data_IF_333542587616
#
_entry.id   IF_333542587616
#
_cell.length_a   1.000
_cell.length_b   1.000
_cell.length_c   1.000
_cell.angle_alpha   90.00
_cell.angle_beta   90.00
_cell.angle_gamma   90.00
#
_symmetry.space_group_name_H-M   'P 1'
#
loop_
_entity.id
_entity.type
_entity.pdbx_description
1 polymer ?
#
# COMPACT_ATOMS: atom_id res chain seq x y z
N UNK A 1 96.82 -0.42 -4.17
CA UNK A 1 96.59 0.38 -5.64
C UNK A 1 94.98 0.61 -5.52
N UNK A 2 94.51 2.14 -5.30
CA UNK A 2 93.25 2.17 -5.01
C UNK A 2 92.77 2.60 -6.70
N UNK A 3 91.72 2.18 -6.94
CA UNK A 3 91.59 2.82 -8.52
C UNK A 3 90.05 3.84 -7.87
N UNK A 4 90.02 5.29 -8.30
CA UNK A 4 89.20 5.74 -8.40
C UNK A 4 88.38 5.52 -9.73
N UNK A 5 86.93 5.97 -9.70
CA UNK A 5 86.20 6.06 -10.90
C UNK A 5 85.32 7.21 -10.12
N UNK A 6 85.21 8.29 -11.24
CA UNK A 6 84.63 9.09 -11.61
C UNK A 6 83.57 8.67 -11.60
N UNK A 7 82.00 9.42 -10.67
CA UNK A 7 80.67 9.55 -11.23
C UNK A 7 80.22 10.90 -12.05
N UNK A 8 80.07 10.29 -13.07
CA UNK A 8 79.04 11.23 -14.06
C UNK A 8 77.59 11.50 -13.71
N UNK A 9 76.85 12.41 -13.55
CA UNK A 9 75.43 12.51 -13.23
C UNK A 9 75.01 12.38 -14.79
N UNK A 10 74.15 10.90 -14.64
CA UNK A 10 72.76 10.97 -15.46
C UNK A 10 72.19 12.26 -15.75
N UNK A 11 71.76 12.68 -16.86
CA UNK A 11 70.82 13.78 -16.86
C UNK A 11 69.62 12.83 -17.41
N UNK A 12 68.49 12.79 -16.45
CA UNK A 12 66.83 11.89 -16.74
C UNK A 12 65.77 13.13 -17.26
N UNK A 13 65.66 12.39 -18.69
CA UNK A 13 64.11 13.02 -18.82
C UNK A 13 63.24 11.99 -19.31
N UNK A 14 62.09 12.17 -19.19
CA UNK A 14 60.46 12.70 -17.94
C UNK A 14 59.88 11.61 -18.15
N UNK A 15 58.43 12.19 -17.64
CA UNK A 15 57.76 12.18 -18.38
C UNK A 15 56.72 12.92 -19.08
N UNK A 16 56.27 13.17 -20.37
CA UNK A 16 55.07 14.22 -20.81
C UNK A 16 54.19 14.99 -19.63
N UNK A 17 53.77 15.45 -19.93
CA UNK A 17 52.68 15.90 -19.28
C UNK A 17 51.16 15.37 -20.44
N UNK A 18 50.17 14.86 -19.79
CA UNK A 18 49.02 14.43 -20.33
C UNK A 18 48.41 15.62 -21.40
N UNK A 19 48.03 15.92 -22.82
CA UNK A 19 47.39 16.67 -22.90
C UNK A 19 46.14 16.73 -22.34
N UNK A 20 45.69 17.85 -22.43
CA UNK A 20 44.11 17.98 -22.02
C UNK A 20 43.10 17.48 -22.76
N UNK A 21 42.13 16.91 -22.66
CA UNK A 21 40.69 16.50 -23.66
C UNK A 21 40.67 17.64 -24.51
N UNK A 22 40.61 17.13 -25.80
CA UNK A 22 39.56 18.38 -26.82
C UNK A 22 38.49 18.51 -26.26
N UNK A 23 38.00 19.69 -26.62
CA UNK A 23 36.70 20.00 -25.62
C UNK A 23 35.47 19.44 -26.60
N UNK A 24 34.75 18.87 -25.74
CA UNK A 24 33.29 17.98 -25.89
C UNK A 24 32.57 18.78 -26.41
N UNK A 25 32.26 18.93 -27.90
CA UNK A 25 30.98 19.67 -28.74
C UNK A 25 30.28 19.16 -27.64
N UNK A 26 29.32 19.82 -27.71
CA UNK A 26 28.17 20.11 -26.73
C UNK A 26 27.21 19.10 -27.36
N UNK A 27 26.79 17.83 -26.36
CA UNK A 27 26.12 16.53 -26.40
C UNK A 27 24.69 17.53 -27.25
N UNK A 28 24.12 17.08 -28.80
CA UNK A 28 22.91 17.36 -28.96
C UNK A 28 21.79 16.73 -28.14
N UNK A 29 21.27 17.94 -27.10
CA UNK A 29 20.44 17.83 -25.99
C UNK A 29 19.00 16.79 -27.01
N UNK A 30 19.21 15.23 -27.03
CA UNK A 30 18.31 15.01 -27.13
C UNK A 30 16.62 15.91 -26.24
N UNK A 31 15.88 16.18 -27.55
CA UNK A 31 14.73 16.76 -26.35
C UNK A 31 14.43 16.32 -25.03
N UNK A 32 14.27 16.98 -24.45
CA UNK A 32 13.88 16.47 -23.14
C UNK A 32 12.87 16.37 -22.78
N UNK A 33 12.34 14.96 -23.03
CA UNK A 33 10.76 14.33 -23.00
C UNK A 33 10.60 15.35 -21.25
N UNK A 34 9.47 16.13 -21.71
CA UNK A 34 8.86 16.74 -20.68
C UNK A 34 8.20 15.61 -19.69
N UNK A 35 8.61 15.67 -18.61
CA UNK A 35 8.07 14.32 -17.42
C UNK A 35 6.69 15.08 -16.84
N UNK A 36 5.98 14.37 -16.49
CA UNK A 36 4.91 14.29 -16.01
C UNK A 36 4.46 14.64 -14.54
N UNK A 37 6.09 14.78 -13.60
CA UNK A 37 6.16 14.89 -12.28
C UNK A 37 6.68 16.23 -12.46
N UNK A 38 5.88 17.25 -11.74
CA UNK A 38 6.92 18.85 -11.48
C UNK A 38 7.48 18.64 -10.56
N UNK A 39 7.67 18.17 -9.36
CA UNK A 39 7.57 18.13 -8.30
C UNK A 39 7.37 17.43 -7.36
N UNK A 40 7.74 17.97 -6.15
CA UNK A 40 6.89 18.41 -5.08
C UNK A 40 6.01 19.43 -3.85
N UNK A 41 4.57 19.06 -3.35
CA UNK A 41 4.30 20.07 -2.75
C UNK A 41 3.59 19.79 -1.49
N UNK A 42 3.85 20.66 -0.98
CA UNK A 42 3.59 20.33 0.82
C UNK A 42 1.91 20.76 0.72
N UNK A 43 1.22 20.13 1.55
CA UNK A 43 -0.33 19.49 1.50
C UNK A 43 -0.68 20.73 2.60
N UNK A 44 -0.03 21.14 3.69
CA UNK A 44 0.15 22.10 4.40
C UNK A 44 -0.02 23.99 4.14
N UNK A 45 0.83 23.77 3.24
CA UNK A 45 1.65 25.36 3.19
C UNK A 45 1.16 25.93 1.48
N UNK A 46 0.74 24.40 0.61
CA UNK A 46 1.29 24.63 -0.35
C UNK A 46 2.44 25.11 -1.49
N UNK A 47 3.42 24.90 -0.36
CA UNK A 47 5.04 25.19 -0.65
C UNK A 47 5.12 24.39 -2.13
N UNK A 48 5.71 24.76 -2.96
CA UNK A 48 6.53 23.86 -4.26
C UNK A 48 8.01 23.71 -3.35
N UNK A 49 8.28 22.19 -3.62
CA UNK A 49 9.79 22.01 -3.52
C UNK A 49 10.34 20.71 -4.50
N UNK A 50 11.38 20.51 -4.84
CA UNK A 50 12.29 19.97 -5.46
C UNK A 50 11.78 18.40 -5.75
N UNK A 51 11.93 17.53 -6.74
CA UNK A 51 11.71 16.15 -6.80
C UNK A 51 13.22 15.67 -6.10
N UNK A 52 12.75 14.85 -4.86
CA UNK A 52 13.86 14.43 -3.94
C UNK A 52 13.48 12.98 -3.30
N UNK A 53 14.16 12.28 -2.41
CA UNK A 53 13.77 11.55 -1.21
C UNK A 53 13.59 12.89 -0.09
N UNK A 54 12.68 12.92 -0.46
CA UNK A 54 12.06 14.34 0.42
C UNK A 54 10.35 13.86 1.11
N UNK A 55 10.13 13.93 2.48
CA UNK A 55 8.88 13.65 2.42
C UNK A 55 7.93 14.32 3.69
N UNK A 56 9.00 15.93 4.00
CA UNK A 56 8.57 16.59 5.33
C UNK A 56 9.35 18.15 4.37
N UNK A 57 8.00 19.26 4.34
CA UNK A 57 8.46 20.37 3.83
C UNK A 57 9.29 21.04 5.00
N UNK A 58 10.84 22.01 4.37
CA UNK A 58 11.19 22.39 5.33
C UNK A 58 10.54 23.88 5.77
N UNK A 59 9.81 24.07 5.47
CA UNK A 59 8.91 25.44 6.01
C UNK A 59 8.22 25.64 7.14
N UNK A 60 7.24 24.49 6.70
CA UNK A 60 6.04 24.13 7.84
C UNK A 60 5.77 22.63 8.88
N UNK A 61 7.25 22.11 7.56
CA UNK A 61 7.31 20.71 8.68
C UNK A 61 5.77 19.59 7.93
N UNK A 62 4.90 19.96 6.94
CA UNK A 62 3.78 19.32 6.89
C UNK A 62 4.34 18.48 5.96
N UNK A 63 3.20 17.28 5.37
CA UNK A 63 3.74 16.10 4.39
C UNK A 63 3.88 16.65 3.70
N UNK A 64 5.11 16.40 2.32
CA UNK A 64 4.74 16.55 0.49
C UNK A 64 3.99 15.15 0.18
N UNK A 65 3.91 15.85 -1.29
CA UNK A 65 2.91 15.09 -1.71
C UNK A 65 3.54 15.42 -3.18
N UNK A 66 3.17 14.16 -4.26
CA UNK A 66 3.96 14.45 -5.94
C UNK A 66 2.82 15.20 -6.38
N UNK A 67 3.38 16.54 -7.24
CA UNK A 67 2.68 17.32 -8.21
C UNK A 67 2.80 16.84 -9.35
N UNK A 68 1.64 16.51 -10.06
CA UNK A 68 1.51 16.43 -11.24
C UNK A 68 1.69 17.31 -12.44
N UNK A 69 2.10 16.92 -14.10
CA UNK A 69 1.45 17.80 -15.22
C UNK A 69 0.72 16.60 -16.06
N UNK A 70 -0.52 17.10 -15.65
CA UNK A 70 -1.46 16.07 -15.89
C UNK A 70 -2.36 16.98 -17.51
N UNK A 71 -1.72 17.89 -17.83
CA UNK A 71 -1.96 18.04 -19.34
C UNK A 71 -1.35 16.78 -19.94
N UNK A 72 0.08 16.87 -19.82
CA UNK A 72 0.92 15.40 -20.45
C UNK A 72 -0.06 14.29 -20.14
N UNK A 73 -0.71 13.48 -18.90
CA UNK A 73 -1.73 12.70 -18.62
C UNK A 73 -2.49 12.54 -19.64
N UNK A 74 -3.09 13.70 -19.97
CA UNK A 74 -4.34 13.97 -20.73
C UNK A 74 -3.75 13.77 -22.43
N UNK A 75 -3.22 14.01 -22.90
CA UNK A 75 -2.79 14.22 -23.73
C UNK A 75 -1.63 12.68 -24.43
N UNK A 76 -1.80 11.92 -23.65
CA UNK A 76 -1.25 10.93 -23.57
C UNK A 76 -1.33 9.51 -23.42
N UNK A 77 -2.08 9.55 -22.45
CA UNK A 77 -2.58 8.42 -21.65
C UNK A 77 -4.44 8.03 -22.41
N UNK A 78 -4.44 7.68 -23.02
CA UNK A 78 -5.73 7.26 -23.36
C UNK A 78 -6.24 5.16 -23.29
N UNK A 79 -7.68 5.08 -23.17
CA UNK A 79 -8.11 3.46 -22.46
C UNK A 79 -7.61 2.97 -23.73
N UNK A 80 -7.15 3.18 -25.29
CA UNK A 80 -6.44 2.74 -25.92
C UNK A 80 -5.38 2.23 -25.80
N UNK A 81 -4.52 3.10 -25.14
CA UNK A 81 -2.93 2.66 -24.91
C UNK A 81 -2.77 2.00 -23.69
N UNK A 82 -3.80 2.10 -23.05
CA UNK A 82 -3.93 1.70 -21.71
C UNK A 82 -3.77 -0.30 -21.75
N UNK A 83 -4.95 -0.07 -22.34
CA UNK A 83 -5.50 -1.68 -23.19
C UNK A 83 -4.48 -2.25 -24.02
N UNK A 84 -3.50 -1.93 -24.41
CA UNK A 84 -2.68 -2.00 -25.47
C UNK A 84 -1.29 -2.14 -24.25
N UNK A 85 -0.87 -1.65 -23.29
CA UNK A 85 0.27 -2.09 -22.36
C UNK A 85 -0.27 -3.55 -21.43
N UNK A 86 1.19 -3.79 -20.73
CA UNK A 86 0.61 -5.17 -20.32
C UNK A 86 -0.08 -4.93 -19.16
N UNK A 87 -0.55 -6.27 -18.29
CA UNK A 87 -1.18 -6.07 -17.02
C UNK A 87 -0.48 -5.46 -16.11
N UNK A 88 -1.10 -4.78 -14.72
CA UNK A 88 -0.37 -4.42 -13.89
C UNK A 88 -0.30 -2.74 -13.63
N UNK A 89 0.00 -2.24 -12.61
CA UNK A 89 0.03 -0.96 -12.07
C UNK A 89 0.68 0.31 -13.35
N UNK A 90 1.98 -0.33 -13.43
CA UNK A 90 2.83 0.31 -14.69
C UNK A 90 1.80 0.74 -16.21
N UNK A 91 0.41 0.05 -16.43
CA UNK A 91 0.13 0.66 -17.53
C UNK A 91 -0.82 2.14 -17.35
N UNK A 92 -0.87 2.91 -16.06
CA UNK A 92 -1.34 3.65 -15.91
C UNK A 92 -0.05 4.82 -15.66
N UNK A 93 1.04 4.46 -16.07
CA UNK A 93 2.57 5.03 -16.16
C UNK A 93 2.30 6.84 -15.49
N UNK A 94 1.99 7.56 -16.81
CA UNK A 94 1.57 8.45 -16.49
C UNK A 94 1.03 9.64 -15.26
N UNK A 95 -0.08 8.66 -14.30
CA UNK A 95 -0.44 8.97 -13.11
C UNK A 95 0.15 8.73 -12.18
N UNK A 96 1.38 7.56 -12.26
CA UNK A 96 2.57 7.16 -11.28
C UNK A 96 3.38 8.08 -11.22
N UNK A 97 4.03 8.37 -10.01
CA UNK A 97 5.01 9.14 -10.32
C UNK A 97 6.75 8.36 -10.48
N UNK A 98 6.67 8.01 -11.54
CA UNK A 98 8.05 7.48 -12.03
C UNK A 98 7.77 7.78 -13.64
N UNK A 99 9.23 8.15 -14.34
CA UNK A 99 9.59 8.38 -15.60
C UNK A 99 9.32 7.14 -16.40
N UNK A 100 9.74 6.12 -16.24
CA UNK A 100 9.45 4.54 -16.82
C UNK A 100 8.83 3.46 -15.44
N UNK A 101 7.98 2.52 -16.44
CA UNK A 101 8.23 0.98 -16.01
C UNK A 101 9.80 0.66 -15.77
N UNK A 102 9.99 0.21 -14.63
CA UNK A 102 10.95 -0.46 -14.46
C UNK A 102 11.26 -1.54 -15.10
N UNK A 103 12.56 -2.13 -15.34
CA UNK A 103 12.80 -2.84 -16.78
C UNK A 103 13.11 -4.37 -15.57
N UNK A 104 12.93 -4.49 -13.94
CA UNK A 104 12.77 -5.54 -13.06
C UNK A 104 12.06 -4.97 -12.03
N UNK A 105 11.16 -6.07 -11.47
CA UNK A 105 10.20 -5.71 -10.31
C UNK A 105 9.06 -7.17 -10.30
N UNK A 106 8.42 -7.19 -9.56
CA UNK A 106 7.24 -7.67 -9.26
C UNK A 106 6.27 -7.84 -9.91
N UNK A 107 4.87 -8.08 -10.73
CA UNK A 107 4.14 -8.44 -11.42
C UNK A 107 2.62 -7.70 -10.17
N UNK A 108 2.44 -6.18 -10.08
CA UNK A 108 1.79 -6.04 -9.00
C UNK A 108 0.56 -5.12 -9.94
N UNK A 109 -0.78 -5.77 -9.02
CA UNK A 109 -1.69 -5.14 -9.30
C UNK A 109 -2.44 -5.90 -10.53
N UNK A 110 -3.43 -5.73 -11.46
CA UNK A 110 -4.34 -6.41 -12.15
C UNK A 110 -4.80 -6.57 -11.56
N UNK A 111 -5.68 -6.80 -10.31
CA UNK A 111 -6.23 -7.98 -9.55
C UNK A 111 -7.53 -7.78 -9.80
N UNK A 112 -8.34 -8.69 -9.59
CA UNK A 112 -9.33 -9.33 -9.84
C UNK A 112 -10.94 -7.94 -9.16
N UNK A 113 -11.67 -7.99 -9.92
CA UNK A 113 -13.11 -7.07 -9.28
C UNK A 113 -14.08 -8.03 -9.06
N UNK A 114 -14.05 -8.99 -8.52
CA UNK A 114 -15.32 -9.94 -8.36
C UNK A 114 -16.62 -9.58 -7.41
N UNK A 115 -17.16 -9.63 -9.15
CA UNK A 115 -18.87 -9.69 -8.32
C UNK A 115 -19.48 -10.85 -7.17
N UNK A 116 -19.94 -10.11 -5.77
CA UNK A 116 -20.15 -11.15 -4.73
C UNK A 116 -21.30 -11.34 -4.30
N UNK A 117 -22.28 -12.20 -5.11
CA UNK A 117 -23.55 -11.85 -5.14
C UNK A 117 -24.18 -12.92 -3.87
N UNK A 118 -23.56 -13.74 -3.46
CA UNK A 118 -23.76 -14.53 -2.33
C UNK A 118 -23.47 -13.52 -1.39
N UNK A 119 -22.61 -13.25 -1.31
CA UNK A 119 -22.15 -12.09 0.30
C UNK A 119 -23.01 -11.31 0.16
N UNK A 120 -23.53 -10.35 -0.61
CA UNK A 120 -24.12 -9.20 -1.10
C UNK A 120 -25.71 -9.79 -0.41
N UNK A 121 -25.71 -11.06 -0.57
CA UNK A 121 -27.52 -11.84 -0.12
C UNK A 121 -27.33 -11.69 1.44
N UNK A 122 -26.27 -12.01 2.18
CA UNK A 122 -25.75 -12.69 3.28
C UNK A 122 -26.10 -10.97 4.02
N UNK A 123 -24.79 -9.94 3.53
CA UNK A 123 -25.00 -8.65 4.21
C UNK A 123 -26.31 -7.85 3.67
N UNK A 124 -27.31 -8.46 3.15
CA UNK A 124 -28.59 -7.82 3.46
C UNK A 124 -28.85 -6.59 2.42
N UNK A 125 -27.68 -6.22 1.18
CA UNK A 125 -27.54 -4.71 0.39
C UNK A 125 -28.55 -4.42 -0.29
N UNK A 126 -29.76 -4.75 -0.11
CA UNK A 126 -31.27 -4.34 -1.20
C UNK A 126 -31.50 -5.40 -2.55
N UNK A 127 -32.57 -4.95 -3.21
CA UNK A 127 -32.99 -5.19 -4.47
C UNK A 127 -31.83 -4.43 -5.21
N UNK A 128 -31.71 -4.43 -6.34
CA UNK A 128 -30.65 -4.18 -7.38
C UNK A 128 -29.20 -3.12 -7.05
N UNK A 129 -28.80 -3.53 -5.76
CA UNK A 129 -27.15 -3.48 -4.96
C UNK A 129 -26.68 -4.40 -5.95
N UNK A 130 -25.40 -3.73 -6.33
CA UNK A 130 -24.13 -4.68 -6.65
C UNK A 130 -23.01 -4.88 -5.96
N UNK A 131 -22.51 -5.49 -5.29
CA UNK A 131 -21.19 -5.72 -4.81
C UNK A 131 -19.90 -6.15 -5.28
N UNK A 132 -18.88 -5.44 -5.50
CA UNK A 132 -17.67 -6.04 -6.01
C UNK A 132 -17.03 -5.86 -4.96
N UNK A 133 -15.93 -7.01 -4.89
CA UNK A 133 -14.74 -7.28 -4.78
C UNK A 133 -13.67 -6.90 -4.83
N UNK A 134 -12.46 -5.88 -4.49
CA UNK A 134 -11.23 -5.68 -5.24
C UNK A 134 -10.51 -6.35 -4.64
N UNK A 135 -10.10 -7.64 -5.37
CA UNK A 135 -9.29 -8.75 -4.81
C UNK A 135 -7.96 -8.73 -4.29
N UNK A 136 -7.16 -7.23 -3.38
CA UNK A 136 -5.95 -7.44 -3.69
C UNK A 136 -5.04 -8.54 -2.56
N UNK A 137 -5.91 -9.69 -2.33
CA UNK A 137 -5.27 -10.55 -1.54
C UNK A 137 -4.29 -11.39 -2.18
N UNK A 138 -4.49 -11.62 -3.90
CA UNK A 138 -3.62 -12.30 -4.91
C UNK A 138 -2.52 -11.43 -5.13
N UNK A 139 -1.61 -9.83 -4.89
CA UNK A 139 -0.97 -9.46 -5.29
C UNK A 139 0.21 -10.17 -4.59
N UNK A 140 1.47 -9.95 -5.46
CA UNK A 140 2.66 -11.11 -5.08
C UNK A 140 3.12 -11.83 -3.86
N UNK A 141 2.67 -10.59 -2.77
CA UNK A 141 2.86 -10.64 -1.22
C UNK A 141 1.71 -11.40 -0.86
N UNK A 142 0.97 -10.97 -1.05
CA UNK A 142 -0.28 -11.28 -0.96
C UNK A 142 -1.47 -10.08 -0.22
N UNK A 143 -1.06 -8.90 -0.42
CA UNK A 143 -1.58 -7.54 0.23
C UNK A 143 -1.44 -6.56 -1.29
N UNK A 144 -1.81 -5.36 -0.54
CA UNK A 144 -2.32 -4.07 -1.81
C UNK A 144 -0.88 -3.25 -1.07
N UNK A 145 0.09 -3.70 -0.25
CA UNK A 145 1.38 -3.25 -0.47
C UNK A 145 2.15 -3.01 -1.17
N UNK A 146 2.41 -4.09 -1.98
CA UNK A 146 2.97 -4.44 -3.12
C UNK A 146 2.62 -2.98 -4.46
N UNK A 147 1.70 -2.77 -4.27
CA UNK A 147 1.01 -1.48 -5.18
C UNK A 147 2.41 -0.24 -4.74
N UNK A 148 2.01 -0.04 -3.39
CA UNK A 148 2.58 1.01 -3.08
C UNK A 148 4.34 1.24 -2.87
N UNK A 149 4.84 -0.31 -2.25
CA UNK A 149 6.13 -0.34 -2.84
C UNK A 149 6.38 -0.49 -3.98
N UNK A 150 5.96 -1.10 -4.91
CA UNK A 150 6.43 -1.09 -6.44
C UNK A 150 6.94 0.32 -7.05
N UNK A 151 6.15 1.28 -6.56
CA UNK A 151 6.21 2.99 -6.66
C UNK A 151 7.36 3.30 -5.87
N UNK A 152 7.16 2.79 -4.77
CA UNK A 152 9.00 3.40 -4.02
C UNK A 152 9.72 3.01 -4.28
N UNK A 153 10.01 1.17 -5.17
CA UNK A 153 11.21 0.95 -5.43
C UNK A 153 11.47 1.29 -6.61
N UNK A 154 10.40 1.70 -7.18
CA UNK A 154 10.89 2.29 -8.56
C UNK A 154 11.51 3.50 -8.73
N UNK A 155 11.15 4.20 -8.23
CA UNK A 155 11.62 5.74 -7.76
C UNK A 155 12.91 5.85 -7.11
N UNK A 156 12.76 4.79 -6.02
CA UNK A 156 14.16 4.45 -5.45
C UNK A 156 15.33 4.37 -6.36
N UNK A 157 14.98 3.37 -7.09
CA UNK A 157 16.23 2.95 -8.61
C UNK A 157 16.76 4.05 -8.92
N UNK A 158 15.33 4.86 -9.02
CA UNK A 158 16.05 6.35 -10.26
C UNK A 158 16.35 7.15 -9.38
N UNK A 159 16.19 7.33 -7.81
CA UNK A 159 17.45 8.34 -7.28
C UNK A 159 18.60 7.34 -7.19
N UNK A 160 19.20 6.29 -8.05
CA UNK A 160 20.15 5.46 -7.50
C UNK A 160 20.64 4.62 -6.38
N UNK A 161 19.52 4.96 -5.41
CA UNK A 161 19.75 4.08 -4.05
C UNK A 161 19.76 2.46 -4.34
N UNK A 162 20.86 1.87 -3.46
CA UNK A 162 21.37 0.29 -3.60
C UNK A 162 20.45 -0.52 -2.63
N UNK A 163 19.95 0.31 -2.02
CA UNK A 163 18.80 -0.33 -0.06
C UNK A 163 17.60 -0.01 -0.28
N UNK A 164 16.66 -1.20 0.12
CA UNK A 164 15.23 -0.35 0.43
C UNK A 164 15.32 -0.71 2.07
N UNK A 165 14.19 -0.17 2.74
CA UNK A 165 14.04 -0.05 4.14
C UNK A 165 12.80 -0.10 4.70
N UNK A 166 12.69 -0.73 5.63
CA UNK A 166 11.20 -0.18 6.04
C UNK A 166 11.13 -0.25 7.71
N UNK A 167 10.56 0.17 8.29
CA UNK A 167 9.96 -0.03 9.54
C UNK A 167 8.90 -0.75 9.83
N UNK A 168 8.51 -1.86 10.29
CA UNK A 168 7.24 -2.70 9.95
C UNK A 168 7.61 -4.12 10.38
N UNK A 169 6.25 -4.89 11.01
CA UNK A 169 6.22 -6.19 11.64
C UNK A 169 5.34 -6.67 10.22
N UNK A 170 4.95 -6.37 8.93
CA UNK A 170 3.67 -6.78 8.95
C UNK A 170 3.38 -6.77 7.26
N UNK A 171 2.49 -6.66 6.78
CA UNK A 171 2.76 -6.58 5.00
C UNK A 171 3.45 -5.96 4.48
N UNK A 172 3.77 -4.45 5.44
CA UNK A 172 4.65 -3.77 4.39
C UNK A 172 6.17 -4.18 4.74
N UNK A 173 6.64 -4.95 5.30
CA UNK A 173 7.93 -5.83 5.32
C UNK A 173 8.17 -6.77 4.39
N UNK A 174 7.01 -7.74 4.10
CA UNK A 174 7.02 -8.67 3.14
C UNK A 174 6.91 -7.85 2.02
N UNK A 175 6.38 -7.18 1.46
CA UNK A 175 6.36 -6.36 0.10
C UNK A 175 7.81 -5.78 0.07
N UNK A 176 8.22 -5.14 1.25
CA UNK A 176 9.88 -4.13 0.83
C UNK A 176 10.43 -5.62 0.46
N UNK A 177 10.76 -6.32 1.24
CA UNK A 177 11.22 -7.61 1.15
C UNK A 177 11.88 -8.30 -0.23
N UNK A 178 10.07 -8.28 -0.62
CA UNK A 178 10.13 -9.26 -2.29
C UNK A 178 10.47 -8.01 -3.44
N UNK A 179 10.01 -6.73 -2.91
CA UNK A 179 10.48 -5.58 -4.22
C UNK A 179 11.91 -5.43 -4.23
N UNK A 180 12.44 -5.93 -3.12
CA UNK A 180 14.21 -5.67 -3.10
C UNK A 180 14.83 -6.66 -4.16
N UNK A 181 14.49 -7.61 -3.61
CA UNK A 181 15.18 -9.04 -4.11
C UNK A 181 14.73 -9.04 -5.67
N UNK A 182 13.40 -7.96 -6.12
CA UNK A 182 13.37 -8.22 -7.47
C UNK A 182 13.57 -7.40 -8.05
N UNK A 183 13.91 -6.24 -7.65
CA UNK A 183 14.69 -4.95 -7.94
C UNK A 183 16.52 -5.51 -7.69
N UNK A 184 16.84 -5.93 -6.57
CA UNK A 184 18.31 -6.38 -6.76
C UNK A 184 19.11 -5.85 -5.96
N UNK A 185 18.30 -5.44 -4.92
CA UNK A 185 18.55 -3.98 -3.63
C UNK A 185 19.20 -4.98 -2.59
N UNK A 186 19.28 -4.03 -1.51
CA UNK A 186 19.17 -4.75 -0.32
C UNK A 186 18.46 -4.63 0.08
N UNK A 187 18.01 -5.36 1.42
CA UNK A 187 16.54 -5.02 1.97
C UNK A 187 16.37 -5.11 3.84
N UNK A 188 16.52 -3.84 4.02
CA UNK A 188 16.48 -4.51 5.86
C UNK A 188 15.37 -3.84 6.27
N UNK A 189 14.85 -4.58 7.49
CA UNK A 189 13.61 -4.75 8.05
C UNK A 189 13.72 -4.36 9.66
N UNK A 190 13.76 -2.93 10.26
CA UNK A 190 13.59 -2.69 11.44
C UNK A 190 11.87 -3.17 12.58
N UNK A 191 12.78 -3.45 13.50
CA UNK A 191 11.15 -4.28 13.90
C UNK A 191 11.86 -4.23 15.93
N UNK A 192 11.23 -4.21 16.73
CA UNK A 192 10.79 -4.12 18.29
C UNK A 192 11.73 -5.51 18.43
N UNK A 193 12.84 -5.24 19.13
CA UNK A 193 13.29 -6.65 20.11
C UNK A 193 13.13 -7.69 20.51
N UNK A 194 11.56 -7.67 20.91
CA UNK A 194 10.24 -8.61 21.86
C UNK A 194 9.81 -9.02 20.82
N UNK A 195 9.55 -8.55 19.06
CA UNK A 195 9.01 -9.60 18.15
C UNK A 195 9.14 -10.97 18.08
N UNK A 196 8.05 -11.63 17.74
CA UNK A 196 8.00 -13.24 17.41
C UNK A 196 8.57 -13.10 15.90
N UNK A 197 9.43 -14.66 15.90
CA UNK A 197 10.13 -14.73 14.46
C UNK A 197 9.27 -14.58 13.48
N UNK A 198 8.11 -15.87 13.77
CA UNK A 198 7.06 -15.85 12.87
C UNK A 198 5.85 -14.71 12.06
N UNK A 199 6.53 -13.63 12.64
CA UNK A 199 5.56 -12.35 12.54
C UNK A 199 6.59 -11.57 10.93
N UNK A 200 7.60 -11.86 10.97
CA UNK A 200 8.88 -11.29 10.54
C UNK A 200 9.41 -12.85 9.30
N UNK A 201 8.65 -14.21 9.01
CA UNK A 201 9.64 -14.85 8.57
C UNK A 201 9.08 -14.79 6.60
N UNK A 202 8.04 -13.93 6.61
CA UNK A 202 7.76 -13.39 5.07
C UNK A 202 8.74 -12.66 4.91
N UNK A 203 9.09 -11.62 5.42
CA UNK A 203 10.42 -10.67 5.03
C UNK A 203 12.04 -11.53 4.75
N UNK A 204 11.66 -12.57 5.72
CA UNK A 204 13.39 -13.09 5.86
C UNK A 204 13.68 -14.06 4.65
N UNK A 205 12.26 -14.63 4.27
CA UNK A 205 12.40 -15.85 3.08
C UNK A 205 12.59 -14.95 1.57
N UNK A 206 12.22 -13.55 1.00
CA UNK A 206 13.08 -13.02 0.40
C UNK A 206 14.80 -12.33 0.70
N UNK A 207 15.13 -12.98 2.11
CA UNK A 207 16.16 -12.61 2.09
C UNK A 207 16.66 -10.99 2.98
N UNK A 208 16.14 -10.11 3.46
CA UNK A 208 16.12 -9.38 3.70
C UNK A 208 16.32 -9.21 5.28
N UNK A 209 17.72 -8.54 5.63
CA UNK A 209 17.76 -8.47 7.18
C UNK A 209 17.31 -7.78 7.78
N UNK A 210 16.57 -8.56 8.87
CA UNK A 210 15.49 -7.56 10.30
C UNK A 210 16.39 -7.48 11.49
N UNK A 211 16.72 -5.78 11.07
CA UNK A 211 17.65 -5.61 12.21
C UNK A 211 16.34 -5.10 13.52
N UNK A 212 16.49 -6.54 14.35
CA UNK A 212 15.99 -5.97 15.80
C UNK A 212 16.42 -4.46 16.55
N UNK A 213 15.79 -3.78 17.13
CA UNK A 213 15.95 -3.16 17.90
C UNK A 213 15.45 -3.14 18.99
N UNK A 214 16.14 -2.38 20.44
CA UNK A 214 15.84 -1.96 21.49
C UNK A 214 15.18 -0.93 21.62
N UNK A 215 14.10 -0.76 21.35
CA UNK A 215 13.21 0.33 21.95
C UNK A 215 11.44 0.60 21.32
N UNK A 216 10.99 1.26 21.37
CA UNK A 216 9.34 1.89 21.19
C UNK A 216 9.20 2.30 19.57
N UNK A 217 8.31 1.81 19.01
CA UNK A 217 7.93 2.11 17.68
C UNK A 217 8.65 3.30 17.48
N UNK A 218 8.71 4.49 18.16
CA UNK A 218 8.70 5.92 17.79
C UNK A 218 10.38 5.95 17.75
N UNK A 219 10.61 5.32 18.97
CA UNK A 219 12.50 5.56 18.76
C UNK A 219 12.43 4.86 17.22
N UNK A 220 12.54 3.32 17.07
CA UNK A 220 12.50 2.73 15.49
C UNK A 220 12.40 3.57 14.30
N UNK A 221 11.02 4.43 14.40
CA UNK A 221 11.08 5.34 13.59
C UNK A 221 12.20 6.66 13.58
N UNK A 222 12.70 7.24 14.58
CA UNK A 222 13.01 7.94 14.77
C UNK A 222 14.98 7.36 13.99
N UNK A 223 15.54 6.13 14.39
CA UNK A 223 16.60 5.53 14.02
C UNK A 223 16.30 5.50 12.80
N UNK A 224 15.01 5.43 11.98
CA UNK A 224 15.20 5.17 10.42
C UNK A 224 15.02 6.88 9.85
N UNK A 225 15.22 7.50 10.43
CA UNK A 225 15.63 8.70 9.87
C UNK A 225 16.90 9.05 9.92
N UNK A 226 17.18 8.52 10.66
CA UNK A 226 19.06 9.25 10.78
C UNK A 226 19.70 8.12 10.08
N UNK A 227 19.26 7.08 9.48
CA UNK A 227 20.05 6.24 8.78
C UNK A 227 19.77 6.56 7.26
N UNK A 228 18.35 7.17 7.32
CA UNK A 228 18.20 7.45 6.06
C UNK A 228 18.97 8.67 5.18
N UNK A 229 19.31 9.40 6.06
CA UNK A 229 19.89 10.66 6.06
C UNK A 229 21.61 10.41 5.89
N UNK A 230 22.23 9.46 6.84
CA UNK A 230 23.61 9.50 7.07
C UNK A 230 23.56 8.18 5.97
N UNK A 231 22.85 6.92 5.59
CA UNK A 231 23.65 6.28 4.69
C UNK A 231 23.14 6.09 3.71
N UNK A 232 21.98 6.98 3.26
CA UNK A 232 21.52 7.45 2.20
C UNK A 232 20.64 6.33 1.61
N UNK A 233 19.83 5.92 2.49
CA UNK A 233 18.36 4.48 2.21
C UNK A 233 17.32 4.53 1.82
N UNK A 234 16.75 4.26 1.39
CA UNK A 234 15.32 4.33 0.36
C UNK A 234 14.31 4.02 1.38
N UNK A 235 14.13 4.75 2.99
CA UNK A 235 12.98 3.66 4.05
C UNK A 235 11.55 4.66 2.81
N UNK A 236 10.86 3.50 2.68
CA UNK A 236 9.68 2.81 1.56
C UNK A 236 8.60 3.96 2.65
N UNK A 237 8.47 3.93 4.13
CA UNK A 237 7.73 4.49 4.85
C UNK A 237 7.78 6.33 5.60
N UNK A 238 8.95 6.22 4.79
CA UNK A 238 9.86 7.83 5.65
C UNK A 238 10.30 9.00 4.62
N UNK A 239 11.71 8.44 3.98
CA UNK A 239 11.97 9.72 2.59
C UNK A 239 11.23 9.11 1.24
N UNK A 240 11.19 8.08 1.20
CA UNK A 240 10.20 8.13 -0.19
C UNK A 240 8.46 7.59 0.42
N UNK A 241 8.18 8.01 1.22
CA UNK A 241 6.78 7.89 1.37
C UNK A 241 5.55 8.86 0.36
N UNK A 242 6.55 10.04 -0.21
CA UNK A 242 5.43 10.83 -0.88
C UNK A 242 4.97 10.15 -2.09
N UNK A 243 6.10 9.35 -2.43
CA UNK A 243 5.67 8.07 -3.74
C UNK A 243 5.33 7.09 -3.39
N UNK A 244 5.64 6.38 -2.63
CA UNK A 244 5.15 5.30 -1.94
C UNK A 244 3.22 5.12 -1.98
N UNK A 245 3.21 6.46 -1.40
CA UNK A 245 1.63 6.47 -1.41
C UNK A 245 0.40 6.59 -2.52
N UNK A 246 1.57 7.17 -3.58
CA UNK A 246 0.60 6.98 -4.80
C UNK A 246 0.17 5.87 -5.67
N UNK A 247 1.62 4.86 -4.85
CA UNK A 247 1.01 3.23 -5.57
C UNK A 247 -0.86 3.05 -5.06
N UNK A 248 -1.27 3.62 -4.29
CA UNK A 248 -2.64 3.12 -4.05
C UNK A 248 -3.87 3.88 -5.08
N UNK A 249 -3.33 4.70 -5.64
CA UNK A 249 -4.17 5.32 -6.56
C UNK A 249 -4.41 4.37 -8.11
N UNK A 250 -3.49 3.54 -8.09
CA UNK A 250 -3.15 2.21 -8.96
C UNK A 250 -5.10 1.49 -8.52
N UNK A 251 -5.35 1.44 -7.08
CA UNK A 251 -6.72 0.61 -7.63
C UNK A 251 -7.80 1.34 -7.67
N UNK A 252 -8.06 2.74 -7.88
CA UNK A 252 -8.87 3.75 -8.18
C UNK A 252 -8.65 3.43 -10.03
N UNK A 253 -7.60 3.52 -10.70
CA UNK A 253 -7.88 3.24 -11.91
C UNK A 253 -7.82 1.31 -12.25
N UNK A 254 -7.55 0.53 -11.85
CA UNK A 254 -8.60 -0.51 -12.00
C UNK A 254 -9.77 -0.49 -11.84
N UNK A 255 -10.29 -0.04 -10.59
CA UNK A 255 -11.38 0.07 -10.28
C UNK A 255 -12.32 0.48 -11.94
N UNK A 256 -11.70 1.29 -12.15
CA UNK A 256 -12.26 2.34 -12.99
C UNK A 256 -12.54 1.17 -14.52
N UNK A 257 -11.45 1.35 -14.84
CA UNK A 257 -11.03 0.21 -15.88
C UNK A 257 -12.25 -1.03 -16.07
N UNK A 258 -11.91 -1.58 -14.97
CA UNK A 258 -12.95 -2.91 -14.75
C UNK A 258 -13.98 -2.84 -14.37
N UNK A 259 -15.22 -1.48 -14.48
CA UNK A 259 -16.40 -1.17 -14.51
C UNK A 259 -16.44 -0.18 -15.41
N UNK A 260 -15.64 -0.53 -16.37
CA UNK A 260 -15.97 0.00 -17.92
C UNK A 260 -15.75 1.14 -18.30
N UNK A 261 -14.72 1.94 -17.48
CA UNK A 261 -14.15 3.74 -17.25
C UNK A 261 -15.14 4.54 -17.01
N UNK A 262 -16.03 3.95 -15.67
CA UNK A 262 -17.01 4.53 -14.79
C UNK A 262 -16.69 4.44 -13.22
N UNK A 263 -17.23 5.53 -12.53
CA UNK A 263 -16.84 5.48 -11.19
C UNK A 263 -17.79 4.71 -10.47
N UNK A 264 -18.11 4.24 -9.52
CA UNK A 264 -18.81 3.37 -8.17
C UNK A 264 -19.44 4.40 -7.89
N UNK A 265 -20.73 3.56 -7.20
CA UNK A 265 -21.52 4.71 -6.34
C UNK A 265 -21.28 4.80 -5.06
N UNK A 266 -20.47 3.78 -4.61
CA UNK A 266 -20.02 3.43 -3.15
C UNK A 266 -18.36 2.83 -3.09
N UNK A 267 -17.40 3.42 -2.42
CA UNK A 267 -16.37 2.49 -2.37
C UNK A 267 -16.29 2.55 -0.77
N UNK A 268 -15.78 0.92 0.02
CA UNK A 268 -15.89 0.72 1.04
C UNK A 268 -13.89 0.63 1.10
N UNK A 269 -13.52 1.05 2.39
CA UNK A 269 -12.05 0.42 3.02
C UNK A 269 -11.90 0.81 4.03
N UNK A 270 -10.71 -0.33 4.46
CA UNK A 270 -9.97 0.09 5.45
C UNK A 270 -9.26 1.27 5.61
N UNK A 271 -9.29 2.13 6.78
CA UNK A 271 -8.77 3.31 7.24
C UNK A 271 -7.50 2.93 8.92
N UNK A 272 -6.23 2.57 7.98
CA UNK A 272 -5.32 2.54 9.44
C UNK A 272 -4.55 3.97 9.40
N UNK A 273 -3.77 4.57 8.67
CA UNK A 273 -3.23 6.22 8.40
C UNK A 273 -4.36 6.65 8.04
N UNK A 274 -5.02 6.40 6.82
CA UNK A 274 -6.09 7.06 6.22
C UNK A 274 -5.70 7.19 4.79
N UNK A 275 -4.22 6.67 4.68
CA UNK A 275 -3.63 7.06 3.40
C UNK A 275 -4.03 6.42 1.83
N UNK A 276 -4.71 4.88 1.86
CA UNK A 276 -4.81 4.58 0.83
C UNK A 276 -6.16 4.61 0.87
N UNK A 277 -7.23 5.42 1.57
CA UNK A 277 -8.67 5.56 1.59
C UNK A 277 -8.86 7.04 0.99
N UNK A 278 -7.79 7.93 0.74
CA UNK A 278 -7.87 9.05 0.57
C UNK A 278 -7.36 8.97 -0.86
N UNK A 279 -5.83 8.36 -1.02
CA UNK A 279 -5.39 8.19 -2.52
C UNK A 279 -6.45 7.32 -3.43
N UNK A 280 -7.18 6.88 -3.18
CA UNK A 280 -7.65 5.92 -4.08
C UNK A 280 -8.97 6.95 -4.81
N UNK A 281 -9.67 7.99 -3.46
CA UNK A 281 -10.03 9.18 -4.05
C UNK A 281 -9.38 10.15 -5.24
N UNK A 282 -8.34 10.38 -4.90
CA UNK A 282 -7.17 11.10 -5.56
C UNK A 282 -7.12 10.77 -7.06
N UNK A 283 -7.23 9.23 -7.03
CA UNK A 283 -7.01 8.63 -8.47
C UNK A 283 -8.55 8.58 -9.15
N UNK A 284 -9.33 8.62 -8.33
CA UNK A 284 -10.54 8.97 -9.64
C UNK A 284 -10.93 10.25 -9.81
N UNK A 285 -10.31 10.96 -9.22
CA UNK A 285 -10.17 12.59 -9.72
C UNK A 285 -9.58 12.82 -10.18
N UNK A 286 -8.24 11.90 -10.21
CA UNK A 286 -7.46 12.30 -11.73
C UNK A 286 -7.78 11.58 -12.95
N UNK A 287 -8.89 10.67 -12.86
CA UNK A 287 -9.04 10.27 -14.17
C UNK A 287 -10.23 10.73 -14.49
N UNK A 288 -10.88 11.84 -13.69
CA UNK A 288 -11.95 12.85 -14.29
C UNK A 288 -11.33 13.99 -14.87
N UNK A 289 -10.15 14.26 -14.01
CA UNK A 289 -9.36 15.59 -14.74
C UNK A 289 -8.53 15.46 -16.17
N UNK A 290 -8.40 13.99 -16.24
CA UNK A 290 -7.87 13.20 -17.64
C UNK A 290 -9.00 13.00 -18.54
N UNK A 291 -9.94 13.14 -18.44
CA UNK A 291 -10.76 12.98 -19.00
C UNK A 291 -11.39 11.60 -19.20
N UNK A 292 -10.64 10.46 -18.49
CA UNK A 292 -10.75 9.13 -18.89
C UNK A 292 -12.31 8.63 -18.29
N UNK A 293 -12.80 9.75 -17.18
CA UNK A 293 -14.08 8.92 -16.85
C UNK A 293 -14.85 10.43 -16.06
N UNK A 294 -16.43 10.26 -16.89
CA UNK A 294 -17.04 11.41 -16.28
C UNK A 294 -16.85 11.49 -14.71
N UNK A 295 -17.23 12.69 -14.43
CA UNK A 295 -17.42 13.59 -13.40
C UNK A 295 -18.63 12.69 -12.59
N UNK A 296 -18.26 12.23 -11.13
CA UNK A 296 -19.38 11.50 -10.08
C UNK A 296 -18.86 11.59 -8.79
N UNK A 297 -20.15 11.54 -8.22
CA UNK A 297 -19.70 11.33 -6.79
C UNK A 297 -19.76 9.60 -6.41
N UNK A 298 -18.60 9.77 -5.56
CA UNK A 298 -18.33 8.01 -5.03
C UNK A 298 -18.61 8.48 -3.54
N UNK A 299 -19.38 7.72 -3.18
CA UNK A 299 -19.75 7.93 -1.50
C UNK A 299 -18.22 6.98 -0.86
N UNK A 300 -17.44 7.43 0.28
CA UNK A 300 -16.25 7.03 0.73
C UNK A 300 -17.10 6.13 2.14
N UNK A 301 -16.88 5.11 1.97
CA UNK A 301 -17.02 4.20 3.47
C UNK A 301 -15.95 3.82 3.86
N UNK A 302 -15.24 4.03 5.19
CA UNK A 302 -14.01 3.46 5.52
C UNK A 302 -15.10 2.58 7.17
N UNK A 303 -13.73 2.02 7.39
CA UNK A 303 -13.77 0.82 8.19
C UNK A 303 -12.74 0.92 9.36
N UNK A 304 -12.53 1.09 10.70
CA UNK A 304 -11.75 0.81 11.90
C UNK A 304 -12.07 -0.13 12.51
N UNK A 305 -11.25 -0.82 13.12
CA UNK A 305 -11.65 -2.01 14.30
C UNK A 305 -12.22 -1.14 15.64
N UNK A 306 -12.82 -1.27 16.17
CA UNK A 306 -13.41 -0.76 17.47
C UNK A 306 -12.56 -0.03 18.79
N UNK A 307 -11.98 -1.48 18.49
CA UNK A 307 -10.62 -0.81 19.64
C UNK A 307 -9.77 0.35 19.54
N UNK A 308 -9.53 0.39 18.15
CA UNK A 308 -8.65 1.51 17.79
C UNK A 308 -8.78 2.74 16.40
N UNK A 309 -10.38 3.12 16.86
CA UNK A 309 -11.39 3.79 15.83
C UNK A 309 -11.26 5.28 16.05
N UNK A 310 -9.85 5.40 16.25
CA UNK A 310 -9.86 7.33 16.13
C UNK A 310 -10.55 8.08 15.39
N UNK A 311 -10.54 7.87 13.68
CA UNK A 311 -11.27 8.33 12.87
C UNK A 311 -12.74 8.31 12.92
N UNK A 312 -12.98 6.94 13.03
CA UNK A 312 -14.79 6.99 13.53
C UNK A 312 -15.47 7.48 14.47
N UNK A 313 -14.50 7.71 15.61
CA UNK A 313 -15.28 8.34 16.79
C UNK A 313 -15.10 9.88 16.65
N UNK A 314 -14.08 10.42 15.40
CA UNK A 314 -14.52 11.89 15.40
C UNK A 314 -15.19 12.18 13.83
N UNK A 315 -15.94 10.97 13.02
CA UNK A 315 -16.70 11.10 12.18
C UNK A 315 -17.84 11.28 13.54
N UNK A 316 -18.59 10.02 14.22
CA UNK A 316 -19.20 10.02 14.39
C UNK A 316 -20.02 11.02 15.70
N UNK A 317 -18.83 11.54 16.54
CA UNK A 317 -19.23 12.88 17.93
C UNK A 317 -19.36 14.22 16.51
N UNK A 318 -19.00 14.16 15.35
CA UNK A 318 -19.18 15.47 14.35
C UNK A 318 -17.92 16.61 14.64
N UNK A 319 -16.86 16.03 14.76
CA UNK A 319 -15.72 17.04 15.13
C UNK A 319 -14.44 16.28 14.33
N UNK A 320 -13.14 17.62 14.44
CA UNK A 320 -12.63 17.56 13.43
C UNK A 320 -11.57 16.93 14.11
N UNK A 321 -11.47 17.27 15.83
CA UNK A 321 -10.23 16.93 16.29
C UNK A 321 -9.99 14.87 16.28
N UNK A 322 -9.10 14.72 15.48
CA UNK A 322 -9.15 12.98 15.68
C UNK A 322 -8.21 12.59 17.54
N UNK A 323 -8.55 12.28 18.09
CA UNK A 323 -7.78 11.75 19.92
C UNK A 323 -7.33 10.65 19.45
N UNK A 324 -6.12 11.15 19.81
CA UNK A 324 -5.30 9.52 19.67
C UNK A 324 -5.41 8.57 20.49
N UNK A 325 -5.86 6.91 19.87
CA UNK A 325 -5.57 5.79 20.82
C UNK A 325 -4.46 5.29 21.65
N UNK A 326 -4.21 5.46 22.29
CA UNK A 326 -2.59 5.32 23.33
C UNK A 326 -2.09 3.53 23.13
N UNK A 327 -3.66 2.91 23.90
CA UNK A 327 -3.18 1.61 23.87
C UNK A 327 -4.62 0.69 22.94
N UNK A 328 -4.19 0.47 21.90
CA UNK A 328 -5.28 -0.19 20.97
C UNK A 328 -5.25 -1.69 21.46
N UNK A 329 -7.04 -2.03 21.31
CA UNK A 329 -7.05 -3.17 21.52
C UNK A 329 -7.93 -4.20 20.50
N UNK A 330 -7.14 -4.53 19.88
CA UNK A 330 -7.95 -5.40 18.87
C UNK A 330 -7.27 -6.78 18.27
N UNK A 331 -8.13 -7.51 17.73
CA UNK A 331 -7.15 -8.65 16.82
C UNK A 331 -6.74 -8.22 15.58
N UNK A 332 -7.47 -6.99 15.31
CA UNK A 332 -6.99 -5.97 14.22
C UNK A 332 -5.74 -5.30 13.99
N UNK A 333 -4.30 -5.89 14.12
CA UNK A 333 -2.82 -4.94 14.36
C UNK A 333 -2.64 -4.32 13.23
N UNK A 334 -3.07 -4.75 11.85
CA UNK A 334 -2.19 -3.75 10.40
C UNK A 334 -3.39 -2.80 10.89
N UNK A 335 -4.38 -2.11 11.26
CA UNK A 335 -5.20 -0.62 11.21
C UNK A 335 -5.62 -0.31 12.46
N UNK A 336 -4.61 -0.73 13.63
CA UNK A 336 -4.11 -0.69 15.14
C UNK A 336 -3.20 0.70 14.95
N UNK A 337 -3.61 1.74 14.18
CA UNK A 337 -2.35 3.14 14.24
C UNK A 337 -3.99 4.09 15.17
N UNK A 338 -3.34 4.25 16.16
CA UNK A 338 -3.77 4.97 17.18
C UNK A 338 -3.59 6.63 16.91
N UNK A 339 -2.68 7.29 16.27
CA UNK A 339 -2.46 8.55 15.84
C UNK A 339 -2.65 8.48 14.30
N UNK A 340 -3.28 8.09 13.58
CA UNK A 340 -3.72 8.16 11.89
C UNK A 340 -3.01 9.65 11.35
N UNK A 341 -1.93 9.49 10.64
CA UNK A 341 -1.39 10.44 10.01
C UNK A 341 -2.35 11.41 8.40
N UNK A 342 -3.11 10.43 7.83
CA UNK A 342 -4.00 11.47 7.01
C UNK A 342 -5.68 11.07 7.33
N UNK A 343 -5.65 11.05 8.49
CA UNK A 343 -7.22 10.65 9.43
C UNK A 343 -7.74 11.98 9.37
N UNK A 344 -7.36 12.78 9.32
CA UNK A 344 -8.62 14.50 8.93
C UNK A 344 -8.62 14.32 7.59
N UNK A 345 -7.55 14.30 6.99
CA UNK A 345 -8.36 13.79 5.17
C UNK A 345 -9.38 12.81 5.10
N UNK A 346 -9.15 11.27 5.37
CA UNK A 346 -10.16 10.70 5.51
C UNK A 346 -11.47 10.75 6.24
N UNK A 347 -11.70 11.50 6.92
CA UNK A 347 -12.74 11.85 8.03
C UNK A 347 -13.63 13.31 6.85
N UNK A 348 -12.76 13.68 6.04
CA UNK A 348 -13.45 15.37 5.61
C UNK A 348 -13.43 14.52 3.91
N UNK A 349 -12.85 13.47 3.78
CA UNK A 349 -13.46 12.81 2.40
C UNK A 349 -15.07 12.07 2.76
N UNK A 350 -14.57 11.37 3.71
CA UNK A 350 -16.21 10.86 4.01
C UNK A 350 -17.45 11.70 4.40
N UNK A 351 -17.31 12.76 4.55
CA UNK A 351 -18.55 13.54 5.04
C UNK A 351 -18.60 14.13 3.63
N UNK A 352 -17.55 14.82 3.14
CA UNK A 352 -17.65 15.66 2.03
C UNK A 352 -18.66 14.91 0.57
N UNK A 353 -18.14 13.14 0.80
CA UNK A 353 -18.80 12.51 0.04
C UNK A 353 -20.36 11.76 -0.11
N UNK A 354 -20.77 11.96 1.38
CA UNK A 354 -22.06 11.72 1.65
C UNK A 354 -21.61 9.91 2.16
N UNK A 355 -20.62 9.71 2.64
CA UNK A 355 -20.03 8.46 3.00
C UNK A 355 -20.32 8.17 4.80
N UNK A 356 -19.24 7.42 5.26
CA UNK A 356 -19.39 7.94 6.38
C UNK A 356 -18.12 6.34 7.34
N UNK A 357 -17.62 6.29 8.47
CA UNK A 357 -17.04 5.87 8.54
C UNK A 357 -17.33 4.91 9.91
N UNK A 358 -16.82 3.81 9.72
CA UNK A 358 -17.35 3.25 11.10
C UNK A 358 -16.38 2.39 11.85
N UNK A 359 -17.46 2.01 13.22
CA UNK A 359 -16.23 1.18 14.31
C UNK A 359 -16.50 -0.17 13.95
N UNK A 360 -15.53 -1.04 14.00
CA UNK A 360 -15.80 -2.26 13.67
C UNK A 360 -15.59 -3.26 14.44
N UNK A 361 -16.40 -4.25 15.70
CA UNK A 361 -15.96 -5.27 16.32
C UNK A 361 -15.54 -6.35 15.86
N UNK A 362 -14.42 -6.61 16.75
CA UNK A 362 -13.58 -7.98 16.50
C UNK A 362 -14.64 -8.69 16.13
N UNK A 363 -15.68 -9.28 16.69
CA UNK A 363 -16.70 -10.53 16.45
C UNK A 363 -17.04 -10.60 14.87
N UNK A 364 -17.51 -9.02 14.61
CA UNK A 364 -17.90 -8.46 13.50
C UNK A 364 -17.07 -8.93 12.60
N UNK A 365 -15.36 -8.60 13.03
CA UNK A 365 -14.46 -8.70 11.70
C UNK A 365 -14.10 -10.21 11.88
N UNK A 366 -14.21 -10.85 12.31
CA UNK A 366 -14.06 -12.62 12.10
C UNK A 366 -14.90 -13.01 11.66
N UNK A 367 -16.47 -12.65 11.78
CA UNK A 367 -17.56 -13.46 10.85
C UNK A 367 -17.13 -12.90 9.52
N UNK A 368 -16.83 -11.81 9.27
CA UNK A 368 -17.06 -11.46 8.16
C UNK A 368 -15.94 -11.73 7.19
N UNK A 369 -14.79 -11.88 8.17
CA UNK A 369 -13.79 -13.11 7.37
C UNK A 369 -14.25 -14.86 7.00
N UNK A 370 -14.89 -15.01 8.08
CA UNK A 370 -15.40 -16.66 7.28
C UNK A 370 -16.76 -16.80 6.80
N UNK A 371 -17.59 -15.32 6.62
CA UNK A 371 -18.78 -15.04 5.74
C UNK A 371 -18.25 -14.96 3.81
N UNK A 372 -17.28 -14.15 4.19
CA UNK A 372 -16.26 -14.00 3.06
C UNK A 372 -15.57 -14.85 2.01
N UNK A 373 -14.80 -15.78 3.05
CA UNK A 373 -14.49 -16.99 2.50
C UNK A 373 -15.41 -18.10 1.94
N UNK A 374 -16.45 -18.29 2.69
CA UNK A 374 -17.68 -19.38 2.10
C UNK A 374 -18.53 -18.88 1.55
N UNK A 375 -18.84 -17.53 1.57
CA UNK A 375 -20.26 -17.41 -0.03
C UNK A 375 -18.80 -16.91 -1.32
N UNK A 376 -17.66 -16.46 -0.96
CA UNK A 376 -16.96 -16.13 -2.32
C UNK A 376 -15.43 -16.84 -2.80
N UNK A 377 -15.17 -17.73 -1.60
CA UNK A 377 -13.88 -18.15 -2.18
C UNK A 377 -12.85 -17.87 -1.61
N UNK A 378 -12.45 -16.40 -1.39
CA UNK A 378 -11.58 -15.44 -0.91
C UNK A 378 -11.62 -15.37 0.77
N UNK A 379 -10.44 -15.92 0.65
CA UNK A 379 -9.87 -15.64 2.55
C UNK A 379 -9.16 -14.44 2.39
N UNK A 380 -10.13 -13.51 3.51
CA UNK A 380 -9.36 -12.25 3.30
C UNK A 380 -8.54 -11.88 5.02
N UNK A 381 -7.80 -11.35 5.30
CA UNK A 381 -7.21 -10.83 6.72
C UNK A 381 -8.35 -10.14 7.05
N UNK A 382 -7.99 -9.45 8.98
CA UNK A 382 -8.67 -9.02 9.53
C UNK A 382 -8.76 -7.33 8.70
N UNK A 383 -8.07 -6.69 8.65
CA UNK A 383 -8.49 -5.66 7.56
C UNK A 383 -9.82 -5.70 6.89
N UNK A 384 -9.50 -6.41 5.54
CA UNK A 384 -10.18 -7.24 4.64
C UNK A 384 -12.04 -7.62 5.48
N UNK A 385 -12.42 -8.02 6.51
CA UNK A 385 -12.88 -8.60 7.34
C UNK A 385 -13.59 -6.88 8.01
N UNK A 386 -12.48 -6.05 8.66
CA UNK A 386 -13.23 -4.59 8.71
C UNK A 386 -13.80 -3.83 7.50
N UNK A 387 -13.70 -4.19 6.34
CA UNK A 387 -14.30 -3.61 4.93
C UNK A 387 -15.32 -4.14 4.89
N UNK A 388 -15.45 -5.35 5.65
CA UNK A 388 -17.10 -6.11 4.97
C UNK A 388 -17.70 -6.19 6.30
N UNK A 389 -17.50 -5.82 7.40
CA UNK A 389 -18.27 -5.16 8.56
C UNK A 389 -18.61 -3.62 8.40
N UNK A 390 -17.87 -2.88 7.72
CA UNK A 390 -17.92 -1.72 7.92
C UNK A 390 -18.84 -2.08 6.33
N UNK A 391 -19.23 -2.60 5.54
CA UNK A 391 -20.68 -2.54 4.60
C UNK A 391 -22.19 -2.40 5.42
N UNK A 392 -21.84 -3.65 6.41
CA UNK A 392 -22.97 -4.21 7.15
C UNK A 392 -23.37 -2.67 7.53
N UNK A 393 -22.53 -2.27 8.54
CA UNK A 393 -22.66 -0.62 9.77
C UNK A 393 -23.09 0.64 8.48
N UNK A 394 -22.97 0.20 7.44
CA UNK A 394 -23.45 1.68 6.46
C UNK A 394 -24.31 1.76 5.86
N UNK A 395 -24.88 -0.06 5.49
CA UNK A 395 -25.89 -0.38 4.95
C UNK A 395 -26.94 0.00 6.08
N UNK A 396 -26.84 -0.14 6.93
CA UNK A 396 -27.75 -0.56 8.61
C UNK A 396 -28.38 1.47 8.78
N UNK A 397 -27.01 1.59 8.42
CA UNK A 397 -27.29 3.80 8.20
C UNK A 397 -27.72 4.14 7.04
N UNK A 398 -28.47 3.64 6.05
CA UNK A 398 -28.98 4.05 5.19
C UNK A 398 -27.34 4.88 4.29
N UNK A 399 -26.58 4.72 4.73
CA UNK A 399 -25.22 5.07 3.87
C UNK A 399 -25.03 4.46 2.16
N UNK A 400 -25.40 2.94 2.11
CA UNK A 400 -25.51 2.04 1.29
C UNK A 400 -26.72 1.87 0.81
N UNK A 401 -27.59 2.77 -0.20
CA UNK A 401 -28.63 2.24 -0.88
C UNK A 401 -28.74 1.34 -1.98
N UNK A 402 -30.56 1.23 -1.71
CA UNK A 402 -31.09 0.04 -3.27
C UNK A 402 -30.31 0.70 -4.13
N UNK A 403 -30.16 -0.38 -5.22
CA UNK A 403 -29.23 0.36 -6.51
C UNK A 403 -28.03 0.59 -6.62
N UNK A 404 -27.05 0.91 -5.76
CA UNK A 404 -26.11 1.71 -5.74
C UNK A 404 -24.37 0.25 -6.37
N UNK A 405 -24.03 0.37 -6.77
CA UNK A 405 -22.82 -0.18 -7.06
C UNK A 405 -21.38 -0.01 -6.17
N UNK A 406 -21.37 -0.88 -5.35
CA UNK A 406 -20.35 -1.19 -4.09
C UNK A 406 -19.23 -1.54 -4.71
N UNK A 407 -18.12 -0.94 -4.19
CA UNK A 407 -17.01 -1.58 -4.72
C UNK A 407 -16.20 -1.51 -3.29
N UNK A 408 -16.01 -3.28 -2.43
CA UNK A 408 -15.17 -3.18 -1.32
C UNK A 408 -13.61 -3.77 -1.26
N UNK A 409 -12.87 -2.87 -1.11
CA UNK A 409 -11.45 -3.18 -0.78
C UNK A 409 -10.77 -4.27 -0.23
N UNK A 410 -10.19 -5.43 -0.57
CA UNK A 410 -9.64 -6.60 0.31
C UNK A 410 -8.25 -6.50 -0.07
N UNK A 411 -7.87 -5.75 1.11
CA UNK A 411 -6.23 -5.11 0.81
C UNK A 411 -5.70 -6.35 1.85
N UNK A 412 -5.33 -7.59 1.85
CA UNK A 412 -4.65 -8.31 2.01
C UNK A 412 -5.14 -9.94 2.18
N UNK A 413 -4.64 -10.99 2.53
CA UNK A 413 -5.05 -12.57 2.41
C UNK A 413 -4.90 -13.25 3.74
N UNK A 414 -6.20 -13.62 4.26
CA UNK A 414 -5.86 -14.27 5.50
C UNK A 414 -5.15 -15.30 6.05
N UNK A 415 -4.14 -16.12 5.03
CA UNK A 415 -3.50 -16.33 5.19
C UNK A 415 -1.77 -15.59 6.27
N UNK A 416 -2.10 -14.38 5.77
CA UNK A 416 -1.52 -13.32 7.27
C UNK A 416 -1.63 -13.45 8.28
N UNK A 417 -3.12 -13.37 9.05
CA UNK A 417 -3.78 -13.87 10.13
C UNK A 417 -4.27 -14.71 10.29
N UNK A 418 -4.25 -16.27 9.95
CA UNK A 418 -4.86 -17.24 10.14
C UNK A 418 -6.18 -17.60 10.88
N UNK A 419 -5.44 -17.24 12.24
CA UNK A 419 -6.29 -17.40 13.95
C UNK A 419 -7.15 -16.07 13.79
N UNK A 420 -7.52 -15.43 12.89
CA UNK A 420 -8.51 -14.33 13.49
C UNK A 420 -9.78 -15.06 13.49
N UNK A 421 -9.94 -15.63 12.14
CA UNK A 421 -11.17 -16.51 11.64
C UNK A 421 -11.37 -16.73 13.34
N UNK A 422 -10.82 -17.47 14.03
CA UNK A 422 -11.45 -17.87 15.07
C UNK A 422 -12.10 -17.34 16.15
N UNK A 423 -12.08 -16.15 15.87
CA UNK A 423 -12.35 -14.96 16.98
C UNK A 423 -13.80 -15.19 17.67
N UNK A 424 -14.29 -15.19 19.01
CA UNK A 424 -15.49 -15.58 19.16
C UNK A 424 -16.42 -16.95 18.81
N UNK A 425 -15.45 -17.90 18.27
CA UNK A 425 -15.80 -19.10 18.07
C UNK A 425 -15.46 -20.07 19.31
N UNK A 426 -16.41 -19.91 20.11
CA UNK A 426 -16.12 -20.93 21.50
C UNK A 426 -16.21 -22.44 21.13
N UNK A 427 -14.93 -22.86 22.12
CA UNK A 427 -15.03 -24.37 21.85
C UNK A 427 -15.75 -25.56 21.58
N UNK A 428 -17.07 -24.99 20.61
CA UNK A 428 -18.19 -25.98 20.57
C UNK A 428 -18.04 -27.03 18.94
N UNK A 429 -17.22 -27.84 19.68
CA UNK A 429 -18.08 -29.41 18.77
C UNK A 429 -16.37 -29.42 17.72
N UNK A 430 -15.65 -28.56 17.70
CA UNK A 430 -14.38 -29.33 16.95
C UNK A 430 -13.67 -29.37 17.91
N UNK A 431 -12.45 -30.55 18.23
CA UNK A 431 -10.70 -30.14 18.93
C UNK A 431 -10.51 -28.54 18.90
N UNK A 432 -9.89 -27.82 19.93
CA UNK A 432 -9.64 -26.23 19.77
C UNK A 432 -8.69 -26.17 18.75
N UNK A 433 -8.35 -26.74 18.10
CA UNK A 433 -7.49 -26.85 16.52
C UNK A 433 -8.34 -27.15 15.03
N UNK A 434 -9.91 -26.94 15.25
CA UNK A 434 -10.84 -26.96 14.44
C UNK A 434 -11.13 -28.42 13.35
N UNK A 435 -10.46 -29.07 14.06
CA UNK A 435 -10.43 -30.46 13.36
C UNK A 435 -11.94 -31.33 13.59
N UNK A 436 -12.77 -32.28 13.29
CA UNK A 436 -13.62 -32.63 13.28
C UNK A 436 -13.09 -33.87 13.95
N UNK A 437 -13.44 -34.80 14.47
CA UNK A 437 -13.38 -36.00 15.54
C UNK A 437 -12.92 -36.83 14.58
N UNK A 438 -11.63 -37.26 14.53
CA UNK A 438 -10.94 -38.60 13.95
C UNK A 438 -12.02 -39.76 13.52
N UNK A 439 -12.29 -40.32 12.51
CA UNK A 439 -13.05 -41.67 12.04
C UNK A 439 -12.47 -42.66 11.88
N UNK A 440 -12.82 -43.64 11.88
CA UNK A 440 -12.35 -45.23 11.43
C UNK A 440 -12.61 -44.65 9.89
N UNK A 441 -11.35 -45.59 8.83
CA UNK A 441 -11.60 -45.62 7.56
C UNK A 441 -12.37 -46.67 6.93
N UNK A 442 -13.35 -46.36 7.46
CA UNK A 442 -14.43 -47.36 6.81
C UNK A 442 -16.04 -46.30 6.53
N UNK A 443 -16.79 -46.78 6.16
CA UNK A 443 -18.12 -45.92 5.14
C UNK A 443 -19.10 -45.63 6.27
N UNK A 444 -19.28 -47.44 7.36
CA UNK A 444 -19.68 -47.07 8.49
C UNK A 444 -19.73 -46.08 9.75
N UNK A 445 -18.25 -45.90 9.52
CA UNK A 445 -17.51 -44.58 10.81
C UNK A 445 -17.76 -42.94 10.04
N UNK A 446 -17.79 -43.12 8.69
CA UNK A 446 -18.09 -41.75 8.18
C UNK A 446 -19.73 -41.60 8.05
N UNK A 447 -20.28 -42.25 7.48
CA UNK A 447 -21.85 -42.79 8.01
C UNK A 447 -22.68 -42.01 9.38
N UNK A 448 -21.94 -42.99 9.98
CA UNK A 448 -22.55 -42.46 11.77
C UNK A 448 -21.83 -41.34 12.09
N UNK A 449 -21.16 -40.55 11.55
CA UNK A 449 -20.62 -39.32 11.51
C UNK A 449 -20.79 -37.95 11.10
N UNK A 450 -21.51 -38.45 9.47
CA UNK A 450 -21.75 -37.41 8.73
C UNK A 450 -23.30 -37.98 8.08
N UNK A 451 -23.96 -39.05 7.90
CA UNK A 451 -24.56 -39.81 7.91
C UNK A 451 -26.03 -38.82 8.12
N UNK A 452 -26.84 -37.96 7.27
CA UNK A 452 -28.06 -37.10 7.73
C UNK A 452 -28.98 -37.96 7.79
#
# INVERSE_FOLDING_TARGET
MTLETAIRPVQSTPPAEPAAPPDAAPADALPQRRSHVRGLRCRACGRPEALGPSFICPACFGPLEVEYDHDIARSTLTRDAIARRAPGIWRYLELLPVERAPERGLAVGSTALVRAERLAGELGLGAGTTLHLKDDTRNPTLSFKDRVVAVATARAVEFGFDTLACASTGNLAGATAAAAAAAGLRAFVFVPADLESAKVEHALSYGATVVRVEGTYDEINRLSLEIADEEGWAFVNVNLRPFYAEGSKSIAFEVAEQLGWRLPDVLVGPIASGSMFTKIAKGFDELVEIGLVEPGVVRFVGGQPEGCAPVATAFAEGVDEIRPVRTPDTIVRSLAIGSPADGGGALELARRTGGSIEAVPDAVTASAIRRTAAAEGIFVETAGGVTVGAIEAARARGVIRDGDEVVAILSGNGVKTPDARRFALGDEGAGSDGLGVPIEPNYSAFAAAFGS
#
